data_IF_273691906230
#
_entry.id   IF_273691906230
#
_cell.length_a   1.000
_cell.length_b   1.000
_cell.length_c   1.000
_cell.angle_alpha   90.00
_cell.angle_beta   90.00
_cell.angle_gamma   90.00
#
_symmetry.space_group_name_H-M   'P 1'
#
loop_
_entity.id
_entity.type
_entity.pdbx_description
1 polymer ?
#
# COMPACT_ATOMS: atom_id res chain seq x y z
N UNK A 1 -5.08 -10.72 11.67
CA UNK A 1 -4.39 -10.31 11.34
C UNK A 1 -4.22 -10.15 9.79
N UNK A 2 -4.85 -9.10 9.07
CA UNK A 2 -5.10 -8.84 7.61
C UNK A 2 -3.55 -8.12 7.31
N UNK A 3 -3.66 -8.30 6.05
CA UNK A 3 -2.71 -8.09 4.93
C UNK A 3 -3.63 -7.66 3.50
N UNK A 4 -2.76 -6.02 3.27
CA UNK A 4 -3.06 -5.83 1.33
C UNK A 4 -1.79 -5.62 0.89
N UNK A 5 -2.04 -6.16 -0.23
CA UNK A 5 -0.73 -6.19 -1.14
C UNK A 5 -0.92 -4.87 -2.29
N UNK A 6 -0.86 -4.09 -3.02
CA UNK A 6 -0.96 -2.86 -3.71
C UNK A 6 0.37 -2.98 -4.75
N UNK A 7 -0.05 -3.66 -5.59
CA UNK A 7 0.71 -3.43 -6.63
C UNK A 7 0.81 -2.17 -7.08
N UNK A 8 1.52 -1.56 -7.56
CA UNK A 8 1.56 -0.30 -8.42
C UNK A 8 2.72 -0.33 -9.77
N UNK A 9 2.36 0.20 -10.36
CA UNK A 9 3.18 0.39 -12.18
C UNK A 9 2.70 1.71 -12.35
N UNK A 10 4.08 2.57 -12.53
CA UNK A 10 3.85 4.21 -12.70
C UNK A 10 4.46 4.11 -14.30
N UNK A 11 3.97 5.22 -15.41
CA UNK A 11 4.16 5.13 -16.63
C UNK A 11 5.61 5.51 -16.81
N UNK A 12 6.49 5.80 -15.84
CA UNK A 12 8.04 5.73 -16.15
C UNK A 12 8.68 5.53 -14.62
N UNK A 13 10.18 5.56 -15.02
CA UNK A 13 10.69 5.62 -13.22
C UNK A 13 11.08 6.71 -12.72
N UNK A 14 10.74 7.89 -13.48
CA UNK A 14 10.65 9.11 -12.37
C UNK A 14 9.74 8.99 -12.23
N UNK A 15 8.45 8.78 -12.17
CA UNK A 15 6.76 8.77 -11.78
C UNK A 15 7.07 8.15 -10.36
N UNK A 16 7.91 6.45 -10.77
CA UNK A 16 7.93 5.69 -9.72
C UNK A 16 8.39 6.13 -8.57
N UNK A 17 9.45 6.81 -8.63
CA UNK A 17 10.36 7.52 -7.74
C UNK A 17 9.52 8.73 -6.85
N UNK A 18 8.96 9.07 -7.63
CA UNK A 18 8.28 10.41 -7.03
C UNK A 18 6.92 9.62 -5.93
N UNK A 19 6.45 8.82 -6.88
CA UNK A 19 5.43 8.01 -6.32
C UNK A 19 6.03 6.87 -4.60
N UNK A 20 6.87 6.30 -4.83
CA UNK A 20 7.21 6.31 -3.32
C UNK A 20 8.27 6.77 -2.20
N UNK A 21 8.50 7.54 -3.08
CA UNK A 21 8.60 9.09 -1.95
C UNK A 21 7.50 9.48 -1.03
N UNK A 22 6.47 9.86 -1.67
CA UNK A 22 5.19 10.19 -2.00
C UNK A 22 4.47 9.26 -0.63
N UNK A 23 4.55 7.85 -0.99
CA UNK A 23 4.18 6.64 -0.21
C UNK A 23 5.04 7.07 0.83
N UNK A 24 6.43 7.11 1.13
CA UNK A 24 7.42 7.29 2.02
C UNK A 24 6.46 8.32 3.46
N UNK A 25 6.80 9.41 2.86
CA UNK A 25 7.00 10.45 3.81
C UNK A 25 4.83 10.81 3.55
N UNK A 26 3.93 10.62 3.10
CA UNK A 26 2.81 10.96 3.58
C UNK A 26 2.00 10.07 3.60
N UNK A 27 1.60 9.15 2.59
CA UNK A 27 0.34 7.67 2.54
C UNK A 27 0.53 6.98 4.05
N UNK A 28 2.20 6.70 3.78
CA UNK A 28 2.60 5.27 5.00
C UNK A 28 2.18 6.35 6.58
N UNK A 29 2.58 6.94 6.55
CA UNK A 29 2.38 8.05 7.95
C UNK A 29 0.72 8.00 8.17
N UNK A 30 -0.05 8.39 7.30
CA UNK A 30 -1.51 8.53 7.20
C UNK A 30 -2.39 7.34 7.38
N UNK A 31 -1.41 5.99 6.85
CA UNK A 31 -2.59 4.69 6.65
C UNK A 31 -1.93 4.47 8.54
N UNK A 32 -0.74 4.28 8.80
CA UNK A 32 -0.42 4.11 9.72
C UNK A 32 -1.43 4.45 11.00
N UNK A 33 -1.47 6.04 10.81
CA UNK A 33 -1.85 6.97 12.50
C UNK A 33 -3.57 6.48 12.33
N UNK A 34 -4.05 5.90 10.96
CA UNK A 34 -5.41 5.37 11.03
C UNK A 34 -5.59 3.77 11.46
N UNK A 35 -4.44 3.12 11.79
CA UNK A 35 -4.91 1.77 12.13
C UNK A 35 -3.90 0.89 11.76
N UNK A 36 -3.11 1.18 10.60
CA UNK A 36 -2.51 -0.14 10.16
C UNK A 36 -1.13 -0.04 11.10
N UNK A 37 -0.83 -1.35 11.24
CA UNK A 37 0.88 -1.99 12.09
C UNK A 37 2.36 -1.69 11.77
N UNK A 38 1.60 -2.20 10.16
CA UNK A 38 3.21 -1.84 9.43
C UNK A 38 3.10 -1.24 7.93
N UNK A 39 3.96 -0.64 7.41
CA UNK A 39 3.88 -0.33 5.79
C UNK A 39 5.60 -0.82 5.15
N UNK A 40 5.07 -1.44 3.86
CA UNK A 40 6.94 -2.05 3.43
C UNK A 40 6.32 -1.40 1.53
N UNK A 41 7.78 -0.53 1.10
CA UNK A 41 7.62 -0.92 -0.40
C UNK A 41 8.96 -1.61 -1.28
N UNK A 42 8.40 -2.28 -1.67
CA UNK A 42 9.36 -3.03 -1.87
C UNK A 42 9.14 -3.12 -3.40
N UNK A 43 10.49 -2.67 -4.51
CA UNK A 43 10.82 -2.56 -5.57
C UNK A 43 10.39 -3.59 -6.62
N UNK A 44 9.98 -3.67 -7.47
CA UNK A 44 9.76 -4.68 -8.74
C UNK A 44 10.56 -4.83 -9.85
N UNK A 45 10.74 -3.31 -10.56
CA UNK A 45 11.00 -3.18 -11.89
C UNK A 45 11.38 -1.71 -11.33
N UNK A 46 11.72 -1.18 -12.90
CA UNK A 46 12.46 0.22 -13.12
C UNK A 46 11.28 0.97 -12.65
N UNK A 47 9.93 0.61 -12.99
CA UNK A 47 8.86 1.78 -12.78
C UNK A 47 7.34 1.20 -11.90
N UNK A 48 7.87 -0.37 -11.49
CA UNK A 48 6.75 -0.66 -10.77
C UNK A 48 7.68 -1.15 -8.94
N UNK A 49 6.37 -1.83 -7.99
CA UNK A 49 6.64 -2.07 -7.09
C UNK A 49 5.68 -2.52 -6.15
N UNK A 50 5.61 -3.27 -4.97
CA UNK A 50 4.66 -3.42 -4.16
C UNK A 50 4.61 -2.67 -3.08
N UNK A 51 3.60 -2.06 -2.97
CA UNK A 51 3.12 -1.40 -1.44
C UNK A 51 2.47 -3.18 -0.15
N UNK A 52 2.74 -3.31 0.38
CA UNK A 52 2.50 -4.11 2.08
C UNK A 52 2.06 -3.28 3.06
N UNK A 53 0.89 -3.77 3.36
CA UNK A 53 0.20 -3.06 4.68
C UNK A 53 -0.42 -4.39 5.19
N UNK A 54 0.36 -4.18 6.96
CA UNK A 54 -0.22 -4.82 7.84
C UNK A 54 -1.32 -4.57 8.40
N UNK A 55 -2.17 -5.18 8.93
CA UNK A 55 -3.47 -4.73 9.83
C UNK A 55 -3.70 -5.42 10.67
N UNK A 56 -4.32 -4.73 11.90
CA UNK A 56 -4.21 -6.09 13.08
C UNK A 56 -5.58 -7.22 12.80
N UNK A 57 -6.69 -6.41 11.98
CA UNK A 57 -8.00 -7.71 11.60
C UNK A 57 -8.20 -6.71 9.79
N UNK A 58 -9.33 -7.61 9.95
CA UNK A 58 -9.91 -7.02 8.10
C UNK A 58 -10.32 -5.94 8.55
N UNK A 59 -11.50 -5.81 9.83
CA UNK A 59 -12.41 -4.50 10.25
C UNK A 59 -11.94 -3.39 9.89
N UNK A 60 -10.18 -3.29 10.60
CA UNK A 60 -9.48 -2.03 10.32
C UNK A 60 -9.21 -1.52 9.00
N UNK A 61 -8.67 -2.83 7.97
CA UNK A 61 -8.50 -3.25 6.66
C UNK A 61 -9.49 -1.94 6.10
N UNK A 62 -10.42 -2.29 6.47
CA UNK A 62 -12.16 -2.15 5.45
C UNK A 62 -12.24 -0.70 5.56
N UNK A 63 -12.26 0.06 7.37
CA UNK A 63 -12.59 1.05 8.01
C UNK A 63 -11.27 2.57 7.31
N UNK A 64 -10.06 1.70 7.10
CA UNK A 64 -8.92 2.52 6.89
C UNK A 64 -9.16 2.92 5.41
N UNK A 65 -9.54 1.13 4.87
CA UNK A 65 -9.69 2.06 2.86
C UNK A 65 -10.72 2.67 2.81
N UNK A 66 -12.09 2.97 3.26
CA UNK A 66 -12.82 3.82 3.30
C UNK A 66 -12.60 4.78 3.20
N UNK A 67 -12.03 5.36 4.72
CA UNK A 67 -11.10 6.81 4.90
C UNK A 67 -10.09 7.26 3.33
N UNK A 68 -9.71 6.18 3.19
CA UNK A 68 -8.88 6.73 2.38
C UNK A 68 -8.67 6.49 0.43
N UNK A 69 -10.84 6.27 -0.03
CA UNK A 69 -10.78 5.89 -0.86
C UNK A 69 -11.08 6.74 -2.30
N UNK A 70 -10.88 8.14 -2.05
CA UNK A 70 -11.08 8.93 -2.77
C UNK A 70 -9.49 9.17 -3.03
N UNK A 71 -8.39 9.14 -2.37
CA UNK A 71 -6.83 9.16 -2.53
C UNK A 71 -6.47 7.87 -3.58
N UNK A 72 -6.96 6.64 -2.64
CA UNK A 72 -6.92 5.85 -4.00
C UNK A 72 -7.22 5.90 -5.15
N UNK A 73 -8.59 6.13 -5.47
CA UNK A 73 -9.09 6.63 -6.89
C UNK A 73 -8.18 7.37 -7.33
N UNK A 74 -8.00 8.78 -6.91
CA UNK A 74 -6.76 9.69 -7.79
C UNK A 74 -5.39 8.86 -7.93
N UNK A 75 -5.12 8.51 -6.98
CA UNK A 75 -3.68 7.85 -7.07
C UNK A 75 -3.90 6.76 -8.34
N UNK A 76 -4.84 5.65 -8.58
CA UNK A 76 -5.29 4.87 -9.30
C UNK A 76 -5.40 5.08 -11.04
N UNK A 77 -5.57 6.34 -10.94
CA UNK A 77 -5.92 7.74 -12.40
C UNK A 77 -4.66 7.57 -12.80
N UNK A 78 -3.61 7.51 -11.98
CA UNK A 78 -2.50 7.95 -12.55
C UNK A 78 -1.39 6.98 -12.57
N UNK A 79 -1.82 5.56 -11.90
CA UNK A 79 -0.71 4.47 -12.02
C UNK A 79 -1.61 3.52 -11.80
N UNK A 80 -1.43 2.12 -12.98
CA UNK A 80 -1.75 1.36 -12.92
C UNK A 80 -1.73 0.33 -11.58
N UNK A 81 -3.20 0.14 -10.92
CA UNK A 81 -2.94 -0.22 -9.66
C UNK A 81 -3.86 -1.52 -9.64
N UNK A 82 -3.20 -2.53 -8.94
CA UNK A 82 -4.13 -3.97 -8.30
C UNK A 82 -3.43 -4.26 -7.00
N UNK A 83 -5.38 -4.45 -6.53
CA UNK A 83 -4.94 -4.42 -4.90
C UNK A 83 -5.49 -6.03 -4.55
N UNK A 84 -4.39 -6.83 -4.34
CA UNK A 84 -5.18 -7.91 -2.83
C UNK A 84 -4.96 -7.96 -1.37
N UNK A 85 -5.69 -8.53 -0.67
CA UNK A 85 -5.23 -8.83 0.78
C UNK A 85 -6.49 -10.62 1.15
N UNK A 86 -5.85 -10.75 2.09
CA UNK A 86 -6.37 -11.33 2.95
C UNK A 86 -5.60 -11.69 4.36
N UNK A 87 -5.96 -13.09 4.85
CA UNK A 87 -5.71 -13.00 6.35
C UNK A 87 -4.20 -13.46 6.12
N UNK A 88 -3.04 -12.96 7.32
CA UNK A 88 -2.34 -14.00 7.68
C UNK A 88 -1.93 -15.54 8.10
N UNK A 89 -1.86 -16.36 7.18
CA UNK A 89 -1.91 -18.22 7.67
C UNK A 89 -0.69 -18.05 9.25
N UNK A 90 0.13 -17.60 8.42
CA UNK A 90 1.60 -17.46 9.59
C UNK A 90 2.69 -16.83 9.11
N UNK A 91 3.55 -16.22 10.19
CA UNK A 91 4.68 -15.88 9.78
C UNK A 91 5.83 -16.62 11.04
N UNK A 92 7.17 -16.48 10.28
CA UNK A 92 8.52 -17.03 10.73
C UNK A 92 9.32 -15.78 10.79
N UNK A 93 10.17 -15.61 11.80
CA UNK A 93 11.52 -14.88 11.97
C UNK A 93 12.33 -15.49 12.56
N UNK A 94 13.55 -15.29 12.27
CA UNK A 94 14.91 -15.71 12.05
C UNK A 94 15.09 -15.61 13.32
#
# INVERSE_FOLDING_TARGET
MWIRFVEIKSPSKMQFEMTASYFKTEWSPKVLALGAVSTEFVRLSENSGMYVICYPDEATAKDVFMKIKSDVEEHSAQNKTTIREGERIFKLEA
#
